data_IF_446802975587
#
_entry.id   IF_446802975587
#
_cell.length_a   1.000
_cell.length_b   1.000
_cell.length_c   1.000
_cell.angle_alpha   90.00
_cell.angle_beta   90.00
_cell.angle_gamma   90.00
#
_symmetry.space_group_name_H-M   'P 1'
#
loop_
_entity.id
_entity.type
_entity.pdbx_description
1 polymer ?
#
# COMPACT_ATOMS: atom_id res chain seq x y z
N UNK A 1 -2.64 -21.05 23.02
CA UNK A 1 -2.01 -20.07 23.39
C UNK A 1 -0.56 -20.58 22.82
N UNK A 2 0.53 -19.43 22.34
CA UNK A 2 1.78 -19.58 21.59
C UNK A 2 2.95 -18.56 22.17
N UNK A 3 3.70 -18.99 22.87
CA UNK A 3 5.14 -17.89 22.85
C UNK A 3 5.60 -18.06 21.59
N UNK A 4 6.11 -17.03 21.38
CA UNK A 4 6.98 -16.57 19.87
C UNK A 4 8.56 -16.40 20.04
N UNK A 5 9.40 -16.63 19.76
CA UNK A 5 10.78 -16.03 20.45
C UNK A 5 11.70 -17.15 20.94
N UNK A 6 12.78 -16.62 21.58
CA UNK A 6 13.29 -15.27 21.85
C UNK A 6 13.87 -14.51 20.57
N UNK A 7 13.45 -13.18 20.44
CA UNK A 7 13.97 -12.40 20.02
C UNK A 7 15.22 -11.54 20.62
N UNK A 8 16.04 -11.12 19.82
CA UNK A 8 17.11 -10.30 20.21
C UNK A 8 16.74 -8.99 20.08
N UNK A 9 15.68 -8.30 19.58
CA UNK A 9 15.22 -7.17 19.66
C UNK A 9 13.78 -7.37 19.11
N UNK A 10 12.83 -7.00 19.93
CA UNK A 10 11.40 -6.51 19.30
C UNK A 10 11.23 -5.17 19.18
N UNK A 11 10.89 -4.68 17.74
CA UNK A 11 10.20 -3.10 17.80
C UNK A 11 9.12 -2.97 17.57
N UNK A 12 7.97 -2.75 19.35
CA UNK A 12 6.71 -2.54 19.20
C UNK A 12 5.92 -1.85 18.07
N UNK A 13 6.56 -0.21 17.99
CA UNK A 13 5.80 0.86 16.93
C UNK A 13 4.66 1.09 18.27
N UNK A 14 4.75 1.17 19.54
CA UNK A 14 3.40 1.24 20.91
C UNK A 14 3.64 2.32 21.01
N UNK A 15 2.37 3.22 21.13
CA UNK A 15 1.93 4.29 21.65
C UNK A 15 2.95 5.42 20.69
N UNK A 16 3.35 5.36 19.42
CA UNK A 16 3.73 6.25 18.45
C UNK A 16 2.67 7.12 18.11
N UNK A 17 2.47 8.60 17.96
CA UNK A 17 1.65 9.65 17.25
C UNK A 17 0.88 9.15 16.15
N UNK A 18 -0.26 8.91 15.63
CA UNK A 18 -0.32 8.67 14.06
C UNK A 18 0.18 9.69 13.32
N UNK A 19 0.24 11.21 13.94
CA UNK A 19 0.41 12.57 12.81
C UNK A 19 2.01 12.98 13.41
N UNK A 20 2.41 13.45 12.41
CA UNK A 20 3.62 14.09 12.38
C UNK A 20 5.00 13.50 12.51
N UNK A 21 5.97 14.08 13.11
CA UNK A 21 7.68 13.55 12.64
C UNK A 21 7.39 12.63 13.90
N UNK A 22 8.24 11.75 13.89
CA UNK A 22 8.92 10.89 15.17
C UNK A 22 10.41 10.81 14.79
N UNK A 23 10.82 10.29 16.57
CA UNK A 23 12.44 10.13 16.37
C UNK A 23 12.30 8.93 16.91
N UNK A 24 14.01 8.69 16.58
CA UNK A 24 14.25 6.53 16.73
C UNK A 24 14.19 6.55 17.95
N UNK A 25 14.39 7.36 19.06
CA UNK A 25 14.21 7.31 20.63
C UNK A 25 12.80 7.41 21.31
N UNK A 26 11.33 7.50 20.38
CA UNK A 26 10.18 7.31 20.73
C UNK A 26 10.09 5.62 20.50
N UNK A 27 11.20 4.69 20.03
CA UNK A 27 11.15 3.35 19.68
C UNK A 27 10.76 2.41 20.84
N UNK A 28 9.58 2.19 21.17
CA UNK A 28 9.95 0.88 22.44
C UNK A 28 10.77 -0.45 21.75
N UNK A 29 11.84 -0.62 22.03
CA UNK A 29 12.58 -1.85 22.14
C UNK A 29 12.62 -2.68 23.15
N UNK A 30 12.25 -3.72 23.26
CA UNK A 30 12.02 -5.21 23.90
C UNK A 30 13.51 -6.01 23.41
N UNK A 31 14.65 -5.72 24.00
CA UNK A 31 15.34 -6.80 24.66
C UNK A 31 15.16 -8.58 24.79
N UNK A 32 15.82 -9.63 24.16
CA UNK A 32 15.56 -10.75 24.36
C UNK A 32 13.91 -10.98 24.71
N UNK A 33 13.64 -10.64 23.91
CA UNK A 33 11.44 -10.67 23.73
C UNK A 33 10.95 -11.92 23.03
N UNK A 34 9.79 -11.98 23.62
CA UNK A 34 8.89 -12.66 23.10
C UNK A 34 7.81 -12.15 23.12
N UNK A 35 6.78 -12.81 22.20
CA UNK A 35 5.16 -12.51 21.59
C UNK A 35 4.35 -13.34 22.29
N UNK A 36 3.83 -13.11 23.10
CA UNK A 36 2.75 -14.13 23.50
C UNK A 36 1.42 -14.28 22.50
N UNK A 37 0.50 -15.20 21.73
CA UNK A 37 -0.22 -14.82 20.85
C UNK A 37 -1.64 -16.24 21.35
N UNK A 38 -2.94 -15.21 20.99
CA UNK A 38 -3.60 -16.39 21.10
C UNK A 38 -4.75 -16.18 20.19
N UNK A 39 -4.98 -17.84 19.39
CA UNK A 39 -6.08 -16.99 18.01
C UNK A 39 -5.85 -15.54 17.45
N UNK A 40 -5.17 -15.50 17.00
CA UNK A 40 -4.62 -14.66 15.65
C UNK A 40 -3.96 -13.73 16.16
N UNK A 41 -4.01 -13.26 17.50
CA UNK A 41 -3.62 -12.18 18.66
C UNK A 41 -3.15 -12.09 19.31
N UNK A 42 -2.36 -10.73 19.26
CA UNK A 42 -1.05 -10.56 20.07
C UNK A 42 -2.10 -10.06 21.85
N UNK A 43 -1.28 -11.15 23.06
CA UNK A 43 -1.65 -11.08 24.25
C UNK A 43 -0.83 -10.16 25.09
N UNK A 44 0.31 -10.64 24.97
CA UNK A 44 0.98 -9.90 25.89
C UNK A 44 2.69 -10.01 25.12
N UNK A 45 3.34 -9.06 24.89
CA UNK A 45 5.07 -8.68 24.41
C UNK A 45 5.53 -8.56 25.80
N UNK A 46 7.17 -9.03 25.88
CA UNK A 46 7.42 -8.46 26.93
C UNK A 46 9.21 -9.23 26.84
N UNK A 47 9.65 -9.76 27.82
CA UNK A 47 10.87 -10.87 28.18
C UNK A 47 10.45 -11.94 28.08
N UNK A 48 11.00 -12.94 27.26
CA UNK A 48 11.20 -14.14 26.47
C UNK A 48 11.19 -14.94 27.80
N UNK A 49 11.99 -14.97 29.00
CA UNK A 49 12.24 -15.71 30.17
C UNK A 49 11.11 -15.45 30.91
N UNK A 50 10.33 -14.12 31.13
CA UNK A 50 9.79 -13.80 31.92
C UNK A 50 8.56 -14.42 31.70
N UNK A 51 8.02 -14.12 30.35
CA UNK A 51 6.35 -14.56 29.90
C UNK A 51 6.74 -16.14 29.79
N UNK A 52 7.64 -16.52 29.05
CA UNK A 52 7.47 -18.55 29.72
C UNK A 52 7.29 -18.80 31.12
N UNK A 53 8.12 -18.17 31.82
CA UNK A 53 7.53 -18.43 33.65
C UNK A 53 6.08 -18.25 33.93
N UNK A 54 5.77 -17.27 33.38
CA UNK A 54 4.65 -16.92 33.44
C UNK A 54 3.22 -17.75 33.27
N UNK A 55 3.82 -18.32 32.09
CA UNK A 55 3.13 -19.18 31.33
C UNK A 55 3.45 -20.55 30.89
N UNK A 56 3.36 -21.18 31.90
CA UNK A 56 4.84 -22.75 32.01
C UNK A 56 3.45 -23.71 31.00
N UNK A 57 2.50 -23.44 30.75
CA UNK A 57 1.76 -24.78 29.90
C UNK A 57 1.54 -24.34 28.60
N UNK A 58 2.61 -23.16 27.70
CA UNK A 58 2.07 -22.99 26.24
C UNK A 58 2.93 -23.73 25.08
N UNK A 59 2.49 -23.63 24.20
CA UNK A 59 3.05 -24.10 22.77
C UNK A 59 4.54 -23.07 22.91
N UNK A 60 5.82 -23.52 22.62
CA UNK A 60 6.63 -22.87 22.09
C UNK A 60 6.71 -22.70 20.90
N UNK A 61 7.20 -21.63 19.82
CA UNK A 61 7.74 -21.45 18.59
C UNK A 61 9.03 -20.86 19.00
N UNK A 62 10.32 -21.58 18.90
CA UNK A 62 11.34 -21.18 19.47
C UNK A 62 12.38 -20.38 18.04
N UNK A 63 12.73 -19.55 18.17
CA UNK A 63 13.26 -19.10 17.28
C UNK A 63 14.84 -18.67 17.30
N UNK A 64 15.64 -19.51 16.21
CA UNK A 64 16.64 -19.87 16.25
C UNK A 64 17.60 -18.53 16.23
N UNK A 65 18.91 -18.06 16.22
CA UNK A 65 20.31 -17.15 16.36
C UNK A 65 19.76 -15.64 16.45
N UNK A 66 19.91 -14.75 16.38
CA UNK A 66 20.02 -13.52 16.71
C UNK A 66 18.78 -12.98 15.37
N UNK A 67 17.65 -12.32 16.07
CA UNK A 67 16.67 -11.88 15.03
C UNK A 67 16.40 -10.76 15.70
N UNK A 68 15.73 -9.42 14.89
CA UNK A 68 14.76 -8.63 14.90
C UNK A 68 13.44 -9.04 14.89
N UNK A 69 12.39 -8.51 15.53
CA UNK A 69 11.10 -9.02 15.21
C UNK A 69 10.41 -7.51 15.13
N UNK A 70 9.68 -7.07 14.10
CA UNK A 70 8.92 -6.20 13.76
C UNK A 70 7.65 -6.33 13.37
N UNK A 71 6.17 -5.18 13.54
CA UNK A 71 4.87 -5.77 13.01
C UNK A 71 5.32 -5.95 11.29
N UNK A 72 4.24 -6.85 10.75
CA UNK A 72 4.31 -7.07 9.45
C UNK A 72 3.94 -5.83 8.72
N UNK A 73 4.65 -5.80 6.97
CA UNK A 73 4.37 -4.62 6.59
C UNK A 73 3.04 -4.95 5.86
N UNK A 74 2.05 -3.51 5.42
CA UNK A 74 1.21 -2.94 5.08
C UNK A 74 1.40 -2.21 3.93
N UNK A 75 1.03 -2.42 2.43
CA UNK A 75 1.09 -2.12 1.32
C UNK A 75 -0.27 -1.51 1.01
N UNK A 76 -0.27 0.01 1.38
CA UNK A 76 -1.54 0.58 0.82
C UNK A 76 -2.21 0.62 -0.48
N UNK A 77 -0.90 0.94 -1.50
CA UNK A 77 -1.04 1.07 -2.60
C UNK A 77 -0.35 0.47 -3.66
N UNK A 78 -1.52 -0.30 -4.35
CA UNK A 78 -0.68 -1.45 -5.48
C UNK A 78 -1.90 -1.72 -6.43
N UNK A 79 -0.97 -2.36 -7.98
CA UNK A 79 -2.14 -2.23 -8.98
C UNK A 79 -1.36 -3.55 -9.36
N UNK A 80 -1.46 -4.56 -8.13
CA UNK A 80 -1.02 -5.93 -9.08
C UNK A 80 -1.73 -6.91 -9.76
N UNK A 81 -2.95 -6.27 -10.08
CA UNK A 81 -3.94 -7.33 -10.70
C UNK A 81 -3.86 -6.78 -12.18
N UNK A 82 -3.21 -7.01 -12.83
CA UNK A 82 -2.89 -7.10 -14.66
C UNK A 82 -2.09 -8.04 -14.98
N UNK A 83 -2.34 -7.85 -16.79
CA UNK A 83 -1.93 -8.88 -17.58
C UNK A 83 -0.79 -8.35 -18.15
N UNK A 84 -0.06 -9.08 -18.89
CA UNK A 84 1.31 -8.49 -19.12
C UNK A 84 2.39 -7.73 -18.83
N UNK A 85 3.61 -7.13 -19.58
CA UNK A 85 4.48 -5.86 -18.77
C UNK A 85 4.41 -5.09 -19.84
N UNK A 86 5.63 -4.11 -19.30
CA UNK A 86 6.18 -3.26 -20.54
C UNK A 86 6.99 -2.89 -19.84
N UNK A 87 7.99 -3.98 -20.11
CA UNK A 87 9.86 -3.56 -20.14
C UNK A 87 10.32 -3.23 -21.29
N UNK A 88 9.29 -2.82 -22.57
CA UNK A 88 9.72 -2.00 -23.57
C UNK A 88 9.52 -1.19 -23.76
N UNK A 89 8.60 -0.35 -22.45
CA UNK A 89 8.17 0.95 -22.35
C UNK A 89 9.08 1.86 -21.47
N UNK A 90 9.65 0.62 -20.93
CA UNK A 90 11.05 1.02 -19.76
C UNK A 90 12.00 1.76 -20.58
N UNK A 91 12.77 0.34 -21.44
CA UNK A 91 13.49 0.81 -22.09
C UNK A 91 13.39 1.65 -23.38
N UNK A 92 12.05 1.74 -23.63
CA UNK A 92 11.90 3.52 -24.70
C UNK A 92 12.16 4.41 -23.54
N UNK A 93 11.73 4.72 -22.76
CA UNK A 93 11.82 5.92 -21.51
C UNK A 93 13.52 6.12 -21.36
N UNK A 94 14.04 4.81 -21.16
CA UNK A 94 15.40 5.29 -21.11
C UNK A 94 16.29 5.89 -22.12
N UNK A 95 15.99 5.27 -23.26
CA UNK A 95 16.65 5.56 -24.42
C UNK A 95 15.80 6.70 -24.70
N UNK A 96 15.52 7.42 -24.03
CA UNK A 96 14.72 9.57 -24.04
C UNK A 96 13.78 9.36 -24.92
N UNK A 97 12.72 8.36 -25.27
CA UNK A 97 11.27 8.59 -25.76
C UNK A 97 10.42 9.31 -25.21
N UNK A 98 9.22 10.26 -25.37
CA UNK A 98 9.10 11.07 -24.80
C UNK A 98 7.64 9.87 -24.06
N UNK A 99 6.57 10.31 -23.25
CA UNK A 99 5.20 9.52 -23.04
C UNK A 99 4.75 9.12 -24.10
N UNK A 100 4.56 10.40 -24.95
CA UNK A 100 3.92 10.26 -26.46
C UNK A 100 4.03 9.37 -27.38
N UNK A 101 5.59 8.93 -27.55
CA UNK A 101 6.03 8.36 -28.52
C UNK A 101 5.76 6.95 -28.18
N UNK A 102 6.25 6.69 -26.74
CA UNK A 102 5.87 5.92 -26.41
C UNK A 102 4.45 4.86 -26.53
N UNK A 103 3.27 6.12 -25.73
CA UNK A 103 1.77 5.43 -26.45
C UNK A 103 1.30 5.22 -27.89
N UNK A 104 2.38 6.12 -29.22
CA UNK A 104 1.94 6.07 -30.28
C UNK A 104 2.40 4.37 -30.67
N UNK A 105 3.77 4.17 -30.35
CA UNK A 105 4.02 2.52 -30.32
C UNK A 105 3.50 1.65 -29.96
N UNK A 106 2.29 2.02 -29.49
CA UNK A 106 1.33 0.79 -28.45
C UNK A 106 1.63 0.52 -27.10
N UNK A 107 2.60 1.04 -26.50
CA UNK A 107 2.76 1.17 -25.33
C UNK A 107 1.97 1.86 -24.34
N UNK A 108 2.00 2.40 -23.00
CA UNK A 108 1.29 3.20 -22.16
C UNK A 108 0.17 2.36 -21.29
N UNK A 109 -0.54 3.04 -20.46
CA UNK A 109 -1.28 2.36 -19.61
C UNK A 109 -2.60 1.79 -20.49
N UNK A 110 -3.05 1.98 -21.70
CA UNK A 110 -3.39 1.35 -22.56
C UNK A 110 -3.34 -0.08 -23.22
N UNK A 111 -1.42 -0.12 -23.26
CA UNK A 111 -0.98 -1.40 -23.55
C UNK A 111 -1.56 -2.65 -22.28
N UNK A 112 -1.41 -1.82 -21.24
CA UNK A 112 -1.94 -3.03 -19.89
C UNK A 112 -3.17 -2.91 -20.07
N UNK A 113 -3.97 -2.15 -20.27
CA UNK A 113 -5.81 -2.67 -20.36
C UNK A 113 -6.11 -4.08 -21.50
N UNK A 114 -5.67 -3.35 -22.52
CA UNK A 114 -5.67 -4.54 -23.68
C UNK A 114 -5.16 -6.27 -23.13
N UNK A 115 -3.98 -6.19 -22.58
CA UNK A 115 -3.64 -7.09 -22.18
C UNK A 115 -4.38 -7.93 -20.76
N UNK A 116 -4.97 -6.81 -19.83
CA UNK A 116 -5.82 -7.33 -19.00
C UNK A 116 -7.30 -8.11 -19.40
N UNK A 117 -7.47 -7.31 -20.47
CA UNK A 117 -9.31 -7.81 -21.20
C UNK A 117 -8.74 -8.85 -21.42
N UNK A 118 -7.52 -9.48 -22.22
CA UNK A 118 -7.64 -10.08 -23.05
C UNK A 118 -7.29 -11.35 -22.02
N UNK A 119 -6.34 -11.36 -21.11
CA UNK A 119 -6.12 -12.48 -20.01
C UNK A 119 -7.67 -12.97 -19.68
N UNK A 120 -7.75 -14.07 -18.96
CA UNK A 120 -8.72 -14.72 -18.46
C UNK A 120 -8.94 -14.68 -17.09
N UNK A 121 -9.76 -14.83 -16.33
CA UNK A 121 -9.63 -15.11 -14.87
C UNK A 121 -8.83 -16.04 -14.46
N UNK A 122 -8.46 -17.15 -14.61
CA UNK A 122 -7.58 -18.03 -14.24
C UNK A 122 -5.93 -17.53 -14.66
N UNK A 123 -5.82 -16.97 -15.68
CA UNK A 123 -4.50 -15.95 -16.01
C UNK A 123 -4.11 -15.03 -14.96
N UNK A 124 -5.64 -14.55 -14.50
CA UNK A 124 -4.94 -13.12 -13.93
C UNK A 124 -4.85 -13.72 -12.53
N UNK A 125 -5.69 -14.86 -12.23
CA UNK A 125 -5.84 -15.07 -11.05
C UNK A 125 -4.34 -15.68 -10.20
N UNK A 126 -3.62 -16.47 -11.59
CA UNK A 126 -2.14 -17.08 -11.23
C UNK A 126 -1.31 -16.05 -11.00
N UNK A 127 -1.35 -14.75 -11.84
CA UNK A 127 0.21 -13.82 -11.61
C UNK A 127 -0.26 -12.87 -10.49
N UNK A 128 -1.54 -12.67 -10.26
CA UNK A 128 -1.59 -12.21 -8.97
C UNK A 128 -1.57 -12.67 -7.80
N UNK A 129 -1.25 -14.29 -7.93
CA UNK A 129 -1.26 -14.63 -6.36
C UNK A 129 0.29 -15.08 -6.57
N UNK A 130 1.25 -15.30 -7.87
CA UNK A 130 2.30 -14.96 -7.94
C UNK A 130 3.05 -13.85 -7.03
N UNK A 131 2.67 -12.42 -7.55
CA UNK A 131 2.84 -10.91 -6.40
C UNK A 131 2.54 -11.08 -5.27
N UNK A 132 1.63 -11.61 -4.89
CA UNK A 132 0.75 -11.63 -3.46
C UNK A 132 2.18 -12.30 -2.73
N UNK A 133 2.26 -13.51 -3.42
CA UNK A 133 3.14 -14.58 -2.30
C UNK A 133 4.74 -14.04 -2.59
N UNK A 134 5.44 -13.21 -3.66
CA UNK A 134 6.22 -12.39 -3.44
C UNK A 134 6.22 -10.95 -2.46
N UNK A 135 5.21 -10.29 -2.47
CA UNK A 135 5.12 -9.33 -1.34
C UNK A 135 4.97 -10.19 -0.10
N UNK A 136 4.32 -11.16 0.20
CA UNK A 136 4.52 -12.01 1.70
C UNK A 136 5.96 -12.18 1.95
N UNK A 137 6.78 -12.38 1.16
CA UNK A 137 8.02 -13.10 1.30
C UNK A 137 8.61 -11.60 1.41
N UNK A 138 8.81 -10.89 1.58
CA UNK A 138 9.38 -9.71 1.53
C UNK A 138 8.30 -9.02 3.41
N UNK A 139 7.34 -9.65 3.58
CA UNK A 139 6.99 -9.19 4.94
C UNK A 139 6.09 -8.73 5.04
N UNK A 140 5.11 -7.92 4.15
CA UNK A 140 3.67 -7.40 3.43
C UNK A 140 3.06 -8.67 3.67
N UNK A 141 1.86 -8.37 5.05
CA UNK A 141 1.05 -9.69 5.22
C UNK A 141 -0.80 -8.66 4.65
N UNK A 142 -1.06 -7.36 4.97
CA UNK A 142 -1.74 -6.76 4.06
C UNK A 142 -1.57 -5.74 2.60
N UNK A 143 -1.98 -6.18 2.32
CA UNK A 143 -1.72 -5.63 0.24
C UNK A 143 -3.04 -5.03 0.02
N UNK A 144 -3.33 -3.93 -0.46
CA UNK A 144 -4.27 -2.85 -1.23
C UNK A 144 -4.05 -3.53 -2.90
N UNK A 145 -5.00 -3.81 -3.39
CA UNK A 145 -5.26 -4.23 -4.65
C UNK A 145 -5.81 -3.47 -5.56
N UNK A 146 -5.69 -2.63 -6.65
CA UNK A 146 -7.24 -1.71 -7.14
C UNK A 146 -6.98 -2.71 -8.48
N UNK A 147 -8.10 -2.18 -8.92
CA UNK A 147 -8.87 -2.41 -10.71
C UNK A 147 -7.94 -1.67 -11.35
N UNK A 148 -8.92 -1.05 -12.09
CA UNK A 148 -8.28 0.01 -13.21
C UNK A 148 -7.07 0.16 -14.66
N UNK A 149 -7.40 -1.43 -14.75
CA UNK A 149 -6.93 -2.06 -16.52
C UNK A 149 -8.11 -3.11 -17.13
N UNK A 150 -9.32 -3.01 -16.84
CA UNK A 150 -10.45 -3.54 -17.04
C UNK A 150 -11.18 -1.76 -17.92
N UNK A 151 -11.49 -1.26 -17.54
CA UNK A 151 -11.99 -0.08 -17.69
C UNK A 151 -13.47 -0.04 -18.91
N UNK A 152 -13.94 -1.03 -18.23
CA UNK A 152 -15.49 -1.46 -18.91
C UNK A 152 -16.62 -2.40 -17.85
N UNK A 153 -17.35 -2.58 -18.14
CA UNK A 153 -18.08 -3.23 -16.96
C UNK A 153 -17.77 -4.63 -16.97
N UNK A 154 -17.34 -5.48 -17.37
CA UNK A 154 -17.12 -7.06 -17.77
C UNK A 154 -15.53 -6.99 -16.92
N UNK A 155 -14.84 -5.98 -17.88
CA UNK A 155 -13.61 -6.21 -17.26
C UNK A 155 -12.67 -5.66 -15.77
N UNK A 156 -13.40 -4.64 -15.45
CA UNK A 156 -13.58 -4.04 -14.39
C UNK A 156 -13.88 -5.18 -12.98
N UNK A 157 -15.19 -5.66 -13.65
CA UNK A 157 -15.87 -6.38 -12.44
C UNK A 157 -14.96 -8.14 -12.36
N UNK A 158 -14.67 -8.59 -13.96
CA UNK A 158 -13.40 -9.61 -13.67
C UNK A 158 -12.24 -9.61 -12.96
N UNK A 159 -11.60 -8.44 -12.89
CA UNK A 159 -10.17 -7.99 -12.12
C UNK A 159 -10.87 -7.64 -10.61
N UNK A 160 -11.91 -7.29 -10.39
CA UNK A 160 -12.26 -7.30 -8.71
C UNK A 160 -12.96 -8.44 -8.40
N UNK A 161 -13.63 -9.79 -9.20
CA UNK A 161 -13.89 -10.85 -8.87
C UNK A 161 -12.25 -11.64 -8.65
N UNK A 162 -11.15 -11.44 -9.71
CA UNK A 162 -10.30 -11.82 -9.21
C UNK A 162 -9.23 -11.98 -7.78
N UNK A 163 -9.54 -10.59 -7.28
CA UNK A 163 -8.72 -10.27 -6.07
C UNK A 163 -9.47 -11.02 -5.09
N UNK A 164 -10.92 -10.63 -4.97
CA UNK A 164 -11.76 -11.42 -4.08
C UNK A 164 -11.62 -13.07 -3.84
N UNK A 165 -11.34 -13.73 -5.18
CA UNK A 165 -10.93 -15.24 -5.13
C UNK A 165 -9.56 -15.30 -5.00
N UNK A 166 -8.58 -14.18 -5.31
CA UNK A 166 -7.34 -14.77 -4.40
C UNK A 166 -7.36 -14.52 -3.12
N UNK A 167 -8.09 -13.86 -1.93
CA UNK A 167 -8.52 -14.11 -1.05
C UNK A 167 -8.12 -15.51 -0.52
N UNK A 168 -9.49 -16.51 -0.89
CA UNK A 168 -9.43 -17.90 -0.56
C UNK A 168 -8.14 -19.08 -0.45
N UNK A 169 -7.19 -18.04 -1.58
CA UNK A 169 -5.56 -19.00 -1.97
C UNK A 169 -4.61 -18.57 -0.65
N UNK A 170 -4.79 -17.83 -0.11
CA UNK A 170 -3.79 -16.85 1.01
C UNK A 170 -4.41 -16.24 1.63
N UNK A 171 -3.11 -15.84 3.27
CA UNK A 171 -3.27 -15.85 4.58
C UNK A 171 -3.31 -14.20 4.49
N UNK A 172 -2.71 -13.99 3.59
CA UNK A 172 -2.66 -12.02 3.82
C UNK A 172 -4.07 -11.91 3.25
N UNK A 173 -4.36 -10.37 3.88
CA UNK A 173 -5.12 -9.69 4.02
C UNK A 173 -5.19 -8.72 2.78
N UNK A 174 -6.04 -9.08 1.98
CA UNK A 174 -6.56 -8.28 0.74
C UNK A 174 -7.23 -7.01 0.33
N UNK A 175 -6.97 -6.09 0.24
CA UNK A 175 -8.11 -4.96 0.68
C UNK A 175 -8.57 -4.20 -1.01
N UNK A 176 -9.17 -5.20 -2.04
CA UNK A 176 -9.90 -4.80 -3.05
C UNK A 176 -9.99 -2.84 -3.10
N UNK A 177 -9.84 -2.30 -4.67
CA UNK A 177 -10.22 -1.03 -4.09
C UNK A 177 -10.58 -0.99 -5.59
N UNK A 178 -11.53 -0.33 -5.90
CA UNK A 178 -12.41 -0.14 -7.39
C UNK A 178 -11.68 1.00 -8.43
N UNK A 179 -10.48 1.07 -9.10
CA UNK A 179 -10.12 2.17 -9.82
C UNK A 179 -10.44 1.87 -11.10
N UNK A 180 -12.15 1.89 -11.68
CA UNK A 180 -12.32 2.26 -12.88
C UNK A 180 -12.18 3.70 -13.91
N UNK A 181 -11.42 4.40 -12.36
CA UNK A 181 -11.55 6.05 -12.84
C UNK A 181 -10.02 6.25 -12.96
N UNK A 182 -9.67 5.52 -13.61
CA UNK A 182 -7.91 5.32 -13.69
C UNK A 182 -7.43 6.39 -14.84
N UNK A 183 -8.33 6.23 -16.32
CA UNK A 183 -8.21 7.07 -17.43
C UNK A 183 -9.63 6.48 -18.27
N UNK A 184 -10.05 7.34 -18.74
CA UNK A 184 -11.24 7.37 -19.92
C UNK A 184 -10.60 6.47 -21.26
N UNK A 185 -11.11 4.86 -21.28
CA UNK A 185 -10.49 4.35 -22.54
C UNK A 185 -10.74 4.78 -23.53
N UNK A 186 -9.84 4.31 -24.65
CA UNK A 186 -9.95 4.78 -25.96
C UNK A 186 -11.53 4.71 -26.81
N UNK A 187 -11.51 3.30 -26.53
CA UNK A 187 -13.16 2.60 -26.89
C UNK A 187 -14.16 3.38 -26.81
N UNK A 188 -14.55 3.52 -25.61
CA UNK A 188 -15.61 4.63 -24.58
C UNK A 188 -15.98 6.60 -25.92
N UNK A 189 -16.80 6.26 -26.62
CA UNK A 189 -17.08 7.30 -27.20
C UNK A 189 -17.49 8.96 -26.29
N UNK A 190 -17.70 8.89 -25.53
CA UNK A 190 -18.42 10.09 -24.93
C UNK A 190 -17.26 10.90 -24.20
N UNK A 191 -17.76 12.14 -23.21
CA UNK A 191 -16.69 12.58 -22.39
C UNK A 191 -16.01 12.17 -21.29
N UNK A 192 -15.54 12.94 -20.64
CA UNK A 192 -15.09 12.23 -19.70
C UNK A 192 -16.15 12.12 -18.44
N UNK A 193 -16.66 13.59 -18.17
CA UNK A 193 -17.32 13.48 -17.69
C UNK A 193 -18.70 12.30 -17.59
N UNK A 194 -19.34 11.88 -18.61
CA UNK A 194 -19.69 10.97 -19.41
C UNK A 194 -19.70 9.59 -19.31
N UNK A 195 -18.27 9.40 -18.94
CA UNK A 195 -17.48 8.09 -18.65
C UNK A 195 -17.64 7.85 -17.30
N UNK A 196 -17.09 9.30 -16.10
CA UNK A 196 -17.39 9.06 -15.12
C UNK A 196 -19.09 8.88 -14.45
N UNK A 197 -19.78 9.48 -14.98
CA UNK A 197 -21.41 8.77 -14.77
C UNK A 197 -22.06 7.82 -15.24
N UNK A 198 -21.04 7.08 -16.43
CA UNK A 198 -21.29 5.49 -16.86
C UNK A 198 -20.81 4.58 -15.34
N UNK A 199 -20.08 5.07 -14.99
CA UNK A 199 -19.04 4.02 -13.87
C UNK A 199 -20.20 4.32 -12.81
N UNK A 200 -20.41 5.93 -12.21
CA UNK A 200 -21.35 5.36 -11.74
C UNK A 200 -22.47 4.68 -11.61
N UNK A 201 -23.71 4.53 -12.76
CA UNK A 201 -24.38 4.17 -13.21
C UNK A 201 -24.48 2.68 -13.22
N UNK A 202 -23.48 2.35 -14.18
CA UNK A 202 -23.32 1.19 -14.60
C UNK A 202 -22.18 0.08 -13.88
N UNK A 203 -20.81 0.60 -13.24
CA UNK A 203 -20.36 -0.31 -12.74
C UNK A 203 -20.18 0.25 -11.28
N UNK A 204 -20.28 1.15 -10.38
CA UNK A 204 -20.44 0.50 -8.71
C UNK A 204 -21.60 0.03 -8.40
N UNK A 205 -22.95 0.34 -8.87
CA UNK A 205 -23.84 -0.43 -8.10
C UNK A 205 -23.68 -2.05 -8.44
N UNK A 206 -22.83 -2.88 -9.44
CA UNK A 206 -22.36 -3.96 -9.56
C UNK A 206 -21.58 -4.86 -8.84
N UNK A 207 -20.40 -3.74 -8.48
CA UNK A 207 -19.30 -4.05 -7.39
C UNK A 207 -19.90 -3.89 -6.11
N UNK A 208 -20.64 -3.10 -5.45
CA UNK A 208 -21.95 -3.02 -4.40
C UNK A 208 -22.23 -4.36 -4.40
N UNK A 209 -23.16 -5.02 -5.28
CA UNK A 209 -24.50 -5.70 -5.03
C UNK A 209 -23.36 -7.01 -5.37
N UNK A 210 -22.05 -6.97 -6.01
CA UNK A 210 -21.39 -8.46 -5.95
C UNK A 210 -20.62 -8.05 -4.31
N UNK A 211 -20.39 -7.44 -3.94
CA UNK A 211 -19.44 -6.81 -2.09
C UNK A 211 -17.87 -7.18 -2.74
N UNK A 212 -17.57 -6.49 -4.51
CA UNK A 212 -16.53 -7.07 -4.82
C UNK A 212 -15.16 -5.58 -3.97
N UNK A 213 -15.92 -4.21 -3.85
CA UNK A 213 -15.09 -4.02 -3.03
C UNK A 213 -15.58 -2.82 -2.37
N UNK A 214 -14.71 -2.25 -1.04
CA UNK A 214 -15.55 -0.98 -0.45
C UNK A 214 -14.90 0.01 -0.64
N UNK A 215 -13.81 0.29 -1.48
CA UNK A 215 -13.59 1.67 -1.95
C UNK A 215 -13.40 2.05 -3.47
N UNK A 216 -13.31 2.83 -3.45
CA UNK A 216 -13.11 3.68 -4.51
C UNK A 216 -11.94 4.90 -5.23
N UNK A 217 -11.56 4.52 -6.02
CA UNK A 217 -10.24 5.58 -6.76
C UNK A 217 -10.25 5.74 -7.89
N UNK A 218 -9.53 7.69 -8.20
CA UNK A 218 -9.81 8.04 -9.16
C UNK A 218 -8.46 8.32 -9.46
N UNK A 219 -7.91 8.72 -10.77
CA UNK A 219 -6.34 9.39 -11.17
C UNK A 219 -6.66 10.71 -11.48
N UNK A 220 -6.38 12.00 -10.64
CA UNK A 220 -6.94 13.19 -10.82
C UNK A 220 -5.63 13.65 -11.45
N UNK A 221 -5.50 14.02 -13.05
CA UNK A 221 -4.36 14.83 -13.59
C UNK A 221 -5.01 14.61 -14.82
N UNK A 222 -4.18 15.96 -15.44
CA UNK A 222 -4.90 16.62 -17.00
C UNK A 222 -4.74 15.37 -18.14
N UNK A 223 -3.83 14.41 -18.15
CA UNK A 223 -3.67 12.57 -18.59
C UNK A 223 -5.34 12.61 -18.52
N UNK A 224 -5.76 12.40 -17.62
CA UNK A 224 -6.92 11.33 -17.04
C UNK A 224 -7.81 12.26 -16.62
N UNK A 225 -8.59 12.96 -15.29
CA UNK A 225 -9.79 13.29 -14.84
C UNK A 225 -9.45 14.80 -14.46
N UNK A 226 -10.33 15.36 -14.73
CA UNK A 226 -9.87 16.98 -14.19
C UNK A 226 -10.77 16.98 -13.42
N UNK A 227 -10.10 18.05 -11.91
CA UNK A 227 -10.35 18.29 -10.66
C UNK A 227 -12.04 18.47 -10.70
N UNK A 228 -12.77 19.62 -11.42
CA UNK A 228 -14.14 19.17 -11.34
C UNK A 228 -14.87 18.12 -11.18
N UNK A 229 -14.58 17.66 -12.43
CA UNK A 229 -15.65 16.01 -12.62
C UNK A 229 -14.80 15.15 -11.84
N UNK A 230 -13.71 15.24 -10.98
CA UNK A 230 -13.44 14.01 -10.25
C UNK A 230 -14.49 14.56 -8.93
N UNK A 231 -14.32 15.92 -8.70
CA UNK A 231 -15.17 16.37 -7.12
C UNK A 231 -16.57 15.26 -7.29
N UNK A 232 -17.25 15.35 -8.43
CA UNK A 232 -18.72 15.13 -8.49
C UNK A 232 -18.62 13.89 -8.54
N UNK A 233 -18.10 12.91 -9.00
CA UNK A 233 -17.73 11.28 -8.88
C UNK A 233 -17.80 11.17 -7.67
N UNK A 234 -16.29 11.50 -7.02
CA UNK A 234 -16.28 11.34 -5.70
C UNK A 234 -17.31 11.58 -4.48
N UNK A 235 -18.13 12.37 -4.40
CA UNK A 235 -19.23 12.74 -3.71
C UNK A 235 -20.17 12.05 -3.70
N UNK A 236 -20.71 11.30 -4.95
CA UNK A 236 -21.34 10.48 -5.72
C UNK A 236 -21.29 8.90 -5.35
N UNK A 237 -20.01 8.90 -5.63
CA UNK A 237 -19.32 7.34 -4.97
C UNK A 237 -19.54 7.39 -3.22
N UNK A 238 -19.22 8.40 -2.31
CA UNK A 238 -19.63 8.57 -1.26
C UNK A 238 -20.77 8.75 -0.81
N UNK A 239 -21.75 9.13 -1.64
CA UNK A 239 -23.28 8.75 -1.05
C UNK A 239 -23.86 7.36 -1.92
N UNK A 240 -23.03 6.62 -2.92
CA UNK A 240 -23.39 4.96 -2.39
C UNK A 240 -21.93 4.39 -1.36
N UNK A 241 -21.89 4.75 -0.71
CA UNK A 241 -21.48 4.23 0.53
C UNK A 241 -19.87 3.51 0.57
N UNK A 242 -19.35 4.13 -0.29
CA UNK A 242 -17.92 3.59 -0.60
C UNK A 242 -16.91 4.81 -0.32
N UNK A 243 -15.65 4.32 0.54
CA UNK A 243 -14.99 4.51 1.00
C UNK A 243 -13.83 5.52 -0.09
N UNK A 244 -13.28 6.77 -0.11
CA UNK A 244 -12.82 7.36 -1.32
C UNK A 244 -10.88 6.96 -0.55
N UNK A 245 -10.29 7.02 -2.13
CA UNK A 245 -8.74 7.42 -1.96
C UNK A 245 -8.70 7.73 -3.32
N UNK A 246 -7.54 8.60 -3.46
CA UNK A 246 -7.40 9.62 -4.75
C UNK A 246 -5.81 9.25 -5.28
N UNK A 247 -5.36 9.27 -6.28
CA UNK A 247 -4.21 9.73 -6.96
C UNK A 247 -4.33 10.80 -6.96
N UNK A 248 -3.55 11.68 -6.74
CA UNK A 248 -3.21 12.93 -6.45
C UNK A 248 -1.71 13.50 -6.21
N UNK A 249 -1.95 14.39 -7.29
CA UNK A 249 -0.66 15.66 -7.29
C UNK A 249 0.24 15.17 -7.82
N UNK A 250 0.15 14.12 -8.75
CA UNK A 250 1.48 13.25 -9.36
C UNK A 250 2.45 14.02 -10.19
N UNK A 251 1.52 14.90 -11.29
CA UNK A 251 2.55 15.36 -11.99
C UNK A 251 1.92 17.24 -11.66
N UNK A 252 0.59 17.17 -11.39
CA UNK A 252 -0.01 18.62 -10.90
C UNK A 252 -0.37 19.08 -9.86
N UNK A 253 -0.36 20.17 -9.46
CA UNK A 253 -0.57 20.08 -7.88
C UNK A 253 -2.66 20.53 -7.81
N UNK A 254 -2.99 20.46 -6.45
CA UNK A 254 -3.96 20.63 -6.63
C UNK A 254 -5.74 19.68 -6.02
N UNK A 255 -4.97 18.04 -6.49
CA UNK A 255 -5.76 16.96 -6.53
C UNK A 255 -6.45 17.01 -5.03
N UNK A 256 -5.09 17.36 -4.19
CA UNK A 256 -4.72 16.44 -2.70
C UNK A 256 -5.80 17.28 -1.84
N UNK A 257 -5.94 18.86 -2.58
CA UNK A 257 -7.41 19.64 -1.66
C UNK A 257 -8.44 18.91 -2.03
N UNK A 258 -9.08 18.60 -3.58
CA UNK A 258 -9.98 17.45 -3.53
C UNK A 258 -10.26 16.25 -2.78
N UNK A 259 -9.15 15.22 -2.72
CA UNK A 259 -9.68 14.27 -1.54
C UNK A 259 -9.81 14.98 0.00
N UNK A 260 -9.18 16.26 0.57
CA UNK A 260 -9.31 16.22 1.58
C UNK A 260 -10.89 16.65 1.86
N UNK A 261 -11.26 17.49 0.95
CA UNK A 261 -12.25 18.14 0.67
C UNK A 261 -13.82 17.23 0.88
N UNK A 262 -13.52 16.13 -0.27
CA UNK A 262 -14.44 14.85 -0.05
C UNK A 262 -14.27 14.01 1.08
N UNK A 263 -13.55 13.91 2.01
CA UNK A 263 -12.77 13.18 3.31
C UNK A 263 -12.03 11.93 2.92
N UNK A 264 -11.55 11.45 1.96
CA UNK A 264 -10.47 10.54 1.38
C UNK A 264 -9.89 9.86 2.37
N UNK A 265 -9.73 8.72 2.17
CA UNK A 265 -9.21 8.50 3.61
C UNK A 265 -7.33 8.09 3.44
N UNK A 266 -6.92 8.51 1.78
CA UNK A 266 -5.73 8.74 1.73
C UNK A 266 -5.56 9.58 0.22
N UNK A 267 -4.67 10.31 -0.34
CA UNK A 267 -4.04 10.95 -1.33
C UNK A 267 -2.74 10.57 -1.82
N UNK A 268 -2.69 9.74 -2.74
CA UNK A 268 -1.48 9.03 -3.11
C UNK A 268 -0.61 9.74 -4.40
N UNK A 269 0.34 9.35 -4.41
CA UNK A 269 1.24 9.85 -5.03
C UNK A 269 2.21 11.23 -4.35
N UNK A 270 2.06 12.63 -4.78
CA UNK A 270 1.76 13.96 -4.13
C UNK A 270 3.40 14.85 -4.61
N UNK A 271 4.20 14.07 -5.63
CA UNK A 271 5.19 14.43 -5.94
C UNK A 271 5.23 16.02 -6.19
N UNK A 272 3.98 16.28 -7.04
CA UNK A 272 3.92 17.51 -7.10
C UNK A 272 3.19 18.41 -6.33
N UNK A 273 2.80 18.38 -5.13
CA UNK A 273 2.20 18.84 -4.00
C UNK A 273 2.95 20.00 -3.50
N UNK A 274 2.17 21.25 -3.07
CA UNK A 274 2.87 22.42 -2.93
C UNK A 274 2.45 22.70 -1.28
N UNK A 275 3.43 24.02 -0.93
CA UNK A 275 3.54 23.97 0.14
C UNK A 275 1.67 24.17 1.03
N UNK A 276 1.15 25.15 0.28
CA UNK A 276 -0.28 25.41 0.74
C UNK A 276 -0.90 24.26 0.80
N UNK A 277 -0.69 23.11 0.01
CA UNK A 277 -1.83 21.79 -0.28
C UNK A 277 -1.05 21.14 1.10
N UNK A 278 -0.07 21.11 1.24
CA UNK A 278 0.93 20.37 2.05
C UNK A 278 -0.01 20.90 3.55
N UNK A 279 -0.09 21.98 3.76
CA UNK A 279 -0.92 22.31 4.90
C UNK A 279 -2.19 22.00 5.01
N UNK A 280 -2.86 22.24 3.94
CA UNK A 280 -3.93 21.96 4.08
C UNK A 280 -4.67 20.18 4.28
N UNK A 281 -3.70 19.67 3.25
CA UNK A 281 -3.63 17.87 4.28
C UNK A 281 -3.20 18.09 5.47
N UNK A 282 -2.00 18.27 6.10
CA UNK A 282 -1.88 17.73 7.38
C UNK A 282 -2.78 18.33 8.29
N UNK A 283 -4.15 19.21 8.38
CA UNK A 283 -4.88 19.70 8.99
C UNK A 283 -5.80 18.60 9.05
N UNK A 284 -6.07 17.84 8.02
CA UNK A 284 -6.94 17.02 7.90
C UNK A 284 -6.87 15.41 8.48
N UNK A 285 -7.54 14.48 8.33
CA UNK A 285 -7.52 12.89 8.18
C UNK A 285 -6.90 12.44 7.63
N UNK A 286 -7.07 12.97 6.05
CA UNK A 286 -6.21 11.99 4.81
C UNK A 286 -4.65 12.12 4.93
N UNK A 287 -4.75 10.63 4.85
CA UNK A 287 -3.19 9.86 4.79
C UNK A 287 -2.51 10.49 3.56
N UNK A 288 -1.17 10.89 3.77
CA UNK A 288 -0.67 11.61 2.34
C UNK A 288 0.03 9.68 2.45
N UNK A 289 0.07 9.12 1.59
CA UNK A 289 0.61 8.33 0.56
C UNK A 289 1.72 8.17 -0.53
N UNK A 290 2.95 8.31 0.37
CA UNK A 290 4.09 8.40 -0.61
C UNK A 290 4.57 7.07 -1.62
N UNK A 291 5.06 7.17 -2.79
CA UNK A 291 4.80 6.41 -3.86
C UNK A 291 6.45 6.19 -4.20
N UNK A 292 7.46 6.02 -3.67
CA UNK A 292 8.54 6.59 -4.26
C UNK A 292 9.17 5.22 -5.41
N UNK A 293 8.57 4.16 -5.52
CA UNK A 293 8.51 3.09 -6.62
C UNK A 293 8.26 3.95 -8.16
N UNK A 294 7.43 4.78 -8.37
CA UNK A 294 6.50 5.71 -8.84
C UNK A 294 7.72 6.60 -9.52
N UNK A 295 8.25 7.60 -8.19
CA UNK A 295 9.05 8.85 -8.91
C UNK A 295 10.61 8.02 -9.67
N UNK A 296 11.12 6.44 -8.68
CA UNK A 296 12.51 6.32 -9.14
C UNK A 296 12.04 5.42 -10.58
N UNK A 297 10.99 5.11 -10.92
CA UNK A 297 10.70 4.27 -12.30
C UNK A 297 10.50 5.55 -13.55
N UNK A 298 9.86 6.69 -12.75
CA UNK A 298 9.68 7.96 -13.53
C UNK A 298 11.21 8.66 -14.16
N UNK A 299 11.59 8.82 -12.94
CA UNK A 299 13.16 10.14 -12.34
C UNK A 299 12.28 10.77 -12.42
N UNK A 300 11.48 10.70 -11.77
CA UNK A 300 10.56 12.31 -10.80
C UNK A 300 11.07 12.67 -9.07
N UNK A 301 10.45 13.34 -9.21
CA UNK A 301 10.82 14.27 -7.36
C UNK A 301 10.25 13.20 -6.66
N UNK A 302 10.41 13.23 -5.54
CA UNK A 302 9.66 12.36 -4.40
C UNK A 302 8.74 12.87 -3.98
N UNK A 303 7.56 12.47 -3.09
CA UNK A 303 6.42 13.38 -2.52
C UNK A 303 7.50 14.08 -1.67
N UNK A 304 6.88 15.42 -0.94
CA UNK A 304 8.15 16.02 0.03
C UNK A 304 7.73 15.25 1.37
N UNK A 305 8.06 14.82 1.71
CA UNK A 305 7.47 13.59 2.74
C UNK A 305 8.14 14.35 4.09
N UNK A 306 9.39 15.05 4.32
CA UNK A 306 9.27 15.48 5.58
C UNK A 306 8.57 16.94 5.93
N UNK A 307 8.38 18.05 4.63
CA UNK A 307 7.19 18.98 4.75
C UNK A 307 6.52 18.43 5.52
N UNK A 308 5.54 17.23 5.19
CA UNK A 308 4.04 16.52 5.24
C UNK A 308 4.09 16.32 7.08
N UNK A 309 5.20 15.78 7.32
CA UNK A 309 5.43 15.01 8.69
C UNK A 309 5.16 16.57 9.74
N UNK A 310 6.74 18.20 9.13
CA UNK A 310 7.17 18.56 10.29
C UNK A 310 6.00 19.63 10.02
N UNK A 311 4.57 19.61 9.21
CA UNK A 311 3.43 20.52 8.94
C UNK A 311 2.78 19.58 9.90
N UNK A 312 2.83 18.05 10.40
CA UNK A 312 1.58 17.44 11.46
C UNK A 312 1.10 17.03 10.48
N UNK A 313 0.92 16.06 9.40
CA UNK A 313 0.34 15.02 8.38
C UNK A 313 0.49 14.12 9.06
N UNK A 314 -0.12 13.35 8.07
CA UNK A 314 -0.25 11.29 8.48
C UNK A 314 0.72 11.18 7.13
N UNK A 315 1.81 10.34 7.35
CA UNK A 315 2.58 10.05 6.12
C UNK A 315 2.54 8.23 6.40
N UNK A 316 1.52 7.45 4.79
CA UNK A 316 2.23 6.64 4.36
C UNK A 316 3.21 6.35 3.74
N UNK A 317 3.69 4.77 3.61
CA UNK A 317 4.39 4.61 2.45
C UNK A 317 4.35 3.13 1.68
N UNK A 318 3.99 3.59 0.29
CA UNK A 318 3.70 2.11 0.10
C UNK A 318 4.25 2.26 -1.20
N UNK A 319 3.92 0.76 -2.18
CA UNK A 319 5.35 0.65 -3.49
C UNK A 319 4.60 0.84 -4.78
N UNK A 320 3.56 1.45 -4.92
CA UNK A 320 2.50 1.10 -6.10
C UNK A 320 3.16 0.37 -7.19
N UNK A 321 2.87 -0.91 -6.46
CA UNK A 321 3.46 -2.44 -7.72
C UNK A 321 2.33 -2.19 -8.62
N UNK A 322 3.39 -1.51 -10.10
CA UNK A 322 2.30 -1.40 -11.16
C UNK A 322 3.43 -1.88 -12.53
N UNK A 323 2.48 -2.28 -13.87
CA UNK A 323 3.55 -2.70 -14.51
C UNK A 323 3.98 -1.86 -15.71
N UNK A 324 4.31 -0.43 -14.84
CA UNK A 324 4.63 0.80 -15.83
C UNK A 324 5.77 1.98 -15.10
N UNK A 325 5.55 2.27 -14.23
CA UNK A 325 6.13 3.26 -13.48
C UNK A 325 6.90 2.40 -12.47
N UNK A 326 6.25 1.19 -11.44
CA UNK A 326 6.94 1.32 -10.54
C UNK A 326 6.75 -0.81 -10.68
N UNK A 327 7.58 -1.14 -11.55
CA UNK A 327 7.60 -2.68 -11.81
C UNK A 327 7.86 -3.44 -10.75
N UNK A 328 8.15 -3.22 -9.18
CA UNK A 328 8.69 -3.76 -8.24
C UNK A 328 8.35 -3.55 -6.79
N UNK A 329 7.63 -4.72 -6.19
CA UNK A 329 7.36 -4.57 -4.92
C UNK A 329 7.98 -4.56 -3.39
N UNK A 330 9.38 -4.40 -3.85
CA UNK A 330 10.06 -4.17 -2.74
C UNK A 330 9.97 -3.08 -1.87
N UNK A 331 9.17 -2.65 -1.11
CA UNK A 331 8.46 -1.52 0.06
C UNK A 331 10.24 -0.89 1.04
N UNK A 332 10.40 -2.25 0.96
CA UNK A 332 11.61 -1.33 2.27
C UNK A 332 12.81 -0.92 1.09
N UNK A 333 13.29 -1.51 0.25
CA UNK A 333 14.22 -0.55 -0.85
C UNK A 333 13.53 0.99 -1.13
N UNK A 334 12.35 0.67 -1.25
CA UNK A 334 11.62 2.02 -1.56
C UNK A 334 11.76 3.14 -0.53
N UNK A 335 11.18 2.50 0.66
CA UNK A 335 11.03 3.36 1.67
C UNK A 335 12.40 3.89 2.20
N UNK A 336 13.45 3.18 2.26
CA UNK A 336 15.00 3.55 2.68
C UNK A 336 15.15 4.40 1.55
N UNK A 337 15.53 4.61 0.49
CA UNK A 337 15.53 5.64 -0.30
C UNK A 337 15.02 6.59 -0.26
N UNK A 338 13.38 6.45 0.01
CA UNK A 338 12.65 7.82 0.28
C UNK A 338 12.81 8.25 1.57
N UNK A 339 13.77 7.91 2.43
CA UNK A 339 13.58 7.80 3.68
C UNK A 339 15.84 9.04 3.81
N UNK A 340 16.71 8.82 2.82
CA UNK A 340 17.76 9.10 2.13
C UNK A 340 17.00 10.62 1.92
N UNK A 341 16.09 10.84 0.72
CA UNK A 341 16.01 11.90 0.38
C UNK A 341 15.26 13.12 1.01
N UNK A 342 14.37 12.65 1.69
CA UNK A 342 13.52 13.30 2.48
C UNK A 342 13.84 13.65 3.83
N UNK A 343 14.86 12.82 4.46
CA UNK A 343 15.60 13.05 5.66
C UNK A 343 14.82 12.45 6.82
N UNK A 344 14.02 11.09 6.81
CA UNK A 344 13.06 10.78 7.38
C UNK A 344 14.03 10.10 8.42
N UNK A 345 13.44 9.89 9.84
CA UNK A 345 14.18 8.71 10.86
C UNK A 345 13.85 7.53 10.75
N UNK A 346 14.18 6.37 11.16
CA UNK A 346 13.79 4.98 11.16
C UNK A 346 12.43 4.75 12.03
N UNK A 347 11.96 5.49 13.02
CA UNK A 347 10.65 5.68 13.43
C UNK A 347 9.62 6.00 12.28
N UNK A 348 9.71 6.89 11.45
CA UNK A 348 8.98 7.35 10.38
C UNK A 348 8.66 6.76 9.41
N UNK A 349 9.97 6.03 9.30
CA UNK A 349 9.51 4.96 7.84
C UNK A 349 8.93 3.38 8.20
N UNK A 350 9.33 3.01 9.49
CA UNK A 350 8.90 1.98 10.22
C UNK A 350 7.68 2.20 10.84
N UNK A 351 6.76 3.71 10.74
CA UNK A 351 5.17 3.87 11.10
C UNK A 351 5.05 3.76 9.81
N UNK A 352 5.78 4.20 8.63
CA UNK A 352 5.05 4.61 7.34
C UNK A 352 4.46 3.09 6.67
N UNK A 353 5.69 2.21 6.79
CA UNK A 353 4.88 1.03 6.24
C UNK A 353 4.39 0.20 7.07
N UNK A 354 3.63 0.81 7.87
CA UNK A 354 3.24 -0.35 9.29
C UNK A 354 1.99 0.31 9.95
N UNK A 355 1.57 1.11 11.00
CA UNK A 355 0.36 1.31 11.17
C UNK A 355 -0.32 2.47 10.68
N UNK A 356 0.59 3.17 9.99
CA UNK A 356 -0.42 4.93 9.08
C UNK A 356 -0.63 3.84 7.78
N UNK A 357 0.27 3.35 7.05
CA UNK A 357 -0.14 2.28 6.14
C UNK A 357 -1.48 1.62 6.57
N UNK A 358 -1.58 0.72 7.00
CA UNK A 358 -2.91 0.02 7.62
C UNK A 358 -4.01 1.27 8.08
N UNK A 359 -3.98 2.67 8.65
CA UNK A 359 -4.82 3.20 8.98
C UNK A 359 -5.13 4.20 7.64
N UNK A 360 -4.35 4.20 6.60
CA UNK A 360 -4.83 4.51 4.72
C UNK A 360 -5.98 3.65 4.70
N UNK A 361 -5.84 2.30 5.16
CA UNK A 361 -6.52 1.06 4.61
C UNK A 361 -8.29 0.99 6.06
N UNK A 362 -7.97 2.34 6.51
CA UNK A 362 -8.92 1.88 7.72
C UNK A 362 -8.69 0.95 8.60
N UNK A 363 -7.72 0.35 8.59
CA UNK A 363 -7.31 -0.86 9.61
C UNK A 363 -6.71 -0.15 10.81
N UNK A 364 -7.50 -0.71 11.86
CA UNK A 364 -6.78 -0.05 13.36
C UNK A 364 -6.96 -1.59 14.13
N UNK A 365 -6.39 -2.91 13.69
CA UNK A 365 -6.04 -3.90 14.36
C UNK A 365 -4.82 -4.21 14.22
N UNK A 366 -3.90 -3.59 13.30
CA UNK A 366 -2.92 -4.18 12.80
C UNK A 366 -1.26 -2.74 12.80
N UNK A 367 -0.43 -3.73 12.48
CA UNK A 367 0.85 -2.34 12.39
C UNK A 367 1.71 -1.96 13.45
N UNK A 368 1.18 -2.49 14.62
CA UNK A 368 1.90 -2.53 15.93
C UNK A 368 1.97 -3.78 16.72
N UNK A 369 2.96 -3.95 17.94
CA UNK A 369 3.22 -5.35 18.41
C UNK A 369 2.37 -5.14 19.71
N UNK A 370 1.20 -4.67 20.09
CA UNK A 370 -0.07 -4.27 20.93
C UNK A 370 -0.89 -5.74 21.45
N UNK A 371 -1.38 -5.55 22.92
CA UNK A 371 -2.45 -6.32 23.31
C UNK A 371 -3.52 -5.95 22.45
N UNK A 372 -3.93 -6.88 22.10
CA UNK A 372 -5.57 -7.16 20.66
C UNK A 372 -5.42 -6.47 19.32
N UNK A 373 -3.91 -6.51 19.02
CA UNK A 373 -3.62 -6.27 17.71
C UNK A 373 -3.22 -7.65 16.88
N UNK A 374 -3.62 -7.77 15.92
CA UNK A 374 -3.35 -9.00 15.07
C UNK A 374 -1.69 -9.67 14.97
N UNK A 375 -1.49 -10.81 15.60
CA UNK A 375 0.31 -11.38 15.20
C UNK A 375 0.55 -11.40 13.93
N UNK A 376 0.61 -10.31 13.44
CA UNK A 376 1.48 -10.15 11.85
C UNK A 376 2.96 -9.98 12.24
N UNK A 377 3.72 -10.84 11.91
CA UNK A 377 5.02 -10.39 12.26
C UNK A 377 5.95 -10.88 11.28
N UNK A 378 7.12 -9.59 11.20
CA UNK A 378 8.16 -10.25 10.26
C UNK A 378 9.37 -10.34 11.01
N UNK A 379 10.64 -11.22 10.69
CA UNK A 379 11.46 -11.10 11.34
C UNK A 379 12.88 -11.07 10.69
N UNK A 380 13.90 -10.64 10.91
CA UNK A 380 15.23 -10.51 10.15
C UNK A 380 15.94 -11.42 10.71
N UNK A 381 17.08 -11.74 10.07
CA UNK A 381 18.29 -12.26 10.73
C UNK A 381 19.50 -11.48 11.12
N UNK A 382 19.21 -10.26 12.03
CA UNK A 382 20.11 -9.58 12.68
C UNK A 382 19.83 -9.31 14.44
N UNK A 383 21.05 -8.49 14.95
CA UNK A 383 20.96 -8.26 16.30
C UNK A 383 20.54 -6.77 16.21
N UNK A 384 20.41 -5.98 14.84
CA UNK A 384 19.73 -4.50 15.51
C UNK A 384 18.97 -3.96 14.28
N UNK A 385 18.03 -3.51 14.76
CA UNK A 385 16.76 -3.32 13.65
C UNK A 385 16.71 -2.27 13.12
N UNK A 386 18.46 -1.24 12.96
CA UNK A 386 18.72 -0.01 11.93
C UNK A 386 19.15 -0.95 10.55
N UNK A 387 20.03 -2.15 11.20
CA UNK A 387 20.08 -2.96 9.56
C UNK A 387 19.24 -3.25 8.95
N UNK A 388 17.81 -3.41 8.97
CA UNK A 388 16.57 -3.20 7.98
C UNK A 388 16.78 -2.26 7.01
N UNK A 389 16.76 -1.19 7.41
CA UNK A 389 16.92 -0.06 6.52
C UNK A 389 18.05 0.48 6.17
N UNK A 390 19.28 0.31 6.47
CA UNK A 390 20.98 0.29 6.12
C UNK A 390 20.74 -0.63 5.07
N UNK A 391 20.29 -1.93 4.73
CA UNK A 391 20.55 -2.54 3.73
C UNK A 391 20.31 -2.35 2.17
N UNK A 392 18.93 -1.58 2.85
CA UNK A 392 18.69 -1.14 1.65
C UNK A 392 17.17 -2.11 0.88
N UNK A 393 16.81 -3.13 1.41
CA UNK A 393 16.29 -4.22 1.13
C UNK A 393 17.10 -5.56 0.72
N UNK A 394 18.27 -5.27 1.06
CA UNK A 394 19.01 -6.58 1.10
C UNK A 394 19.20 -7.83 1.76
N UNK A 395 19.05 -7.15 2.94
CA UNK A 395 18.26 -8.03 4.10
C UNK A 395 16.94 -8.31 3.81
N UNK A 396 16.96 -9.52 3.98
CA UNK A 396 15.73 -10.44 3.43
C UNK A 396 14.89 -10.55 4.83
N UNK A 397 13.64 -10.59 5.07
CA UNK A 397 12.64 -11.12 5.92
C UNK A 397 13.08 -12.99 5.84
N UNK A 398 13.22 -12.98 7.36
CA UNK A 398 13.62 -14.78 7.80
C UNK A 398 12.45 -15.37 7.90
N UNK A 399 11.22 -15.19 8.50
CA UNK A 399 10.00 -15.31 9.10
C UNK A 399 8.97 -14.28 8.59
N UNK A 400 8.13 -15.22 8.27
CA UNK A 400 6.62 -14.24 8.74
C UNK A 400 5.85 -15.00 9.34
N UNK A 401 5.03 -14.53 10.13
CA UNK A 401 3.75 -15.24 10.61
C UNK A 401 2.49 -13.92 10.32
N UNK A 402 1.59 -14.65 10.10
CA UNK A 402 0.01 -13.71 10.17
C UNK A 402 -1.14 -14.97 10.82
N UNK A 403 -1.40 -13.57 11.66
CA UNK A 403 -2.38 -14.39 12.55
C UNK A 403 -1.58 -15.75 13.39
N UNK A 404 -0.38 -15.05 13.93
CA UNK A 404 0.77 -16.01 14.96
C UNK A 404 1.04 -17.31 14.29
N UNK A 405 0.81 -17.65 12.97
CA UNK A 405 1.37 -18.78 12.25
C UNK A 405 2.36 -18.69 11.26
N UNK A 406 3.28 -19.22 11.40
CA UNK A 406 4.37 -19.35 10.41
C UNK A 406 3.70 -19.23 8.71
N UNK A 407 4.40 -19.07 7.87
CA UNK A 407 3.57 -18.74 6.55
C UNK A 407 5.05 -19.29 5.80
#
# INVERSE_FOLDING_TARGET
MKLIGPFKQIVTLANLPLRGKLSDEQLEIITDGGILVKDGTILKTGNFTALKAEFSQIKLEEIEGEQVCLPAFTDSHTHICFGGNRANDFALRNAGKTYLEIAESGGGIWSSVLHTRKASEDELLQTVLERINSLISLGITTIEIKSGYGLDVENELKMLRVIKKAQSFTKATLIPTCLSAHLKPKDFTGSSEEYLQFIIDEILPKVKAENLAKRVDIFIEKSAFLPEESRNFLLKAKELDFEITVHADQFTSGSSRIAVEVGAKSADHLEATIDEDIEFLAKSNTVATALPGASLGLGEKFTPARKILDAGGILAIASDWNPGSAPMGNLITQASILATFEKLSTAEVLAGITFRSAFALNLEDRGTLENGKKADLVTFKTDNFQNILYYQGSLKAEHIFIDGEKV
#
